data_IF_652074687052
#
_entry.id   IF_652074687052
#
_cell.length_a   1.000
_cell.length_b   1.000
_cell.length_c   1.000
_cell.angle_alpha   90.00
_cell.angle_beta   90.00
_cell.angle_gamma   90.00
#
_symmetry.space_group_name_H-M   'P 1'
#
loop_
_entity.id
_entity.type
_entity.pdbx_description
1 polymer ?
#
# COMPACT_ATOMS: atom_id res chain seq x y z
N UNK A 1 9.49 -8.99 -21.92
CA UNK A 1 10.59 -8.87 -21.08
C UNK A 1 11.44 -9.57 -20.97
N UNK A 2 11.34 -10.75 -20.33
CA UNK A 2 12.02 -11.86 -19.91
C UNK A 2 12.40 -12.32 -21.53
N UNK A 3 12.29 -12.86 -22.42
CA UNK A 3 13.24 -12.88 -24.14
C UNK A 3 13.97 -12.29 -23.95
N UNK A 4 13.77 -10.24 -23.92
CA UNK A 4 14.93 -9.67 -24.00
C UNK A 4 16.05 -9.41 -22.82
N UNK A 5 15.86 -9.92 -21.87
CA UNK A 5 16.50 -9.95 -20.77
C UNK A 5 18.23 -11.24 -21.25
N UNK A 6 17.05 -12.41 -21.53
CA UNK A 6 17.86 -13.53 -21.93
C UNK A 6 18.35 -13.39 -23.91
N UNK A 7 18.00 -12.40 -24.38
CA UNK A 7 18.90 -12.57 -25.13
C UNK A 7 19.85 -11.08 -25.42
N UNK A 8 20.02 -10.60 -24.27
CA UNK A 8 20.45 -9.53 -23.78
C UNK A 8 21.57 -10.08 -23.22
N UNK A 9 21.78 -10.98 -22.37
CA UNK A 9 22.58 -12.24 -22.12
C UNK A 9 23.63 -13.49 -22.53
N UNK A 10 23.00 -13.92 -23.37
CA UNK A 10 23.37 -14.60 -24.58
C UNK A 10 24.48 -13.69 -25.24
N UNK A 11 24.11 -12.18 -26.20
CA UNK A 11 24.74 -11.99 -27.45
C UNK A 11 25.66 -10.91 -25.89
N UNK A 12 25.76 -10.76 -24.81
CA UNK A 12 26.92 -10.48 -23.57
C UNK A 12 27.94 -11.74 -23.86
N UNK A 13 27.87 -12.79 -23.21
CA UNK A 13 27.93 -13.78 -23.37
C UNK A 13 29.08 -13.62 -24.78
N UNK A 14 28.26 -13.98 -25.90
CA UNK A 14 29.17 -14.14 -27.06
C UNK A 14 30.15 -12.40 -27.87
N UNK A 15 30.63 -11.92 -26.24
CA UNK A 15 31.39 -10.83 -26.23
C UNK A 15 30.86 -9.71 -26.99
N UNK A 16 29.64 -9.10 -26.90
CA UNK A 16 29.05 -7.93 -27.52
C UNK A 16 28.31 -6.79 -26.31
N UNK A 17 28.42 -6.32 -26.00
CA UNK A 17 27.66 -5.31 -25.40
C UNK A 17 26.28 -4.95 -25.75
N UNK A 18 25.65 -5.45 -24.65
CA UNK A 18 23.71 -5.35 -25.03
C UNK A 18 23.36 -4.59 -23.75
N UNK A 19 22.02 -4.10 -24.14
CA UNK A 19 21.41 -3.75 -22.89
C UNK A 19 19.81 -4.05 -22.65
N UNK A 20 18.89 -4.25 -22.33
CA UNK A 20 17.84 -3.97 -22.76
C UNK A 20 17.37 -2.30 -22.81
N UNK A 21 16.19 -1.95 -23.60
CA UNK A 21 15.55 -0.55 -23.27
C UNK A 21 13.65 -0.71 -23.02
N UNK A 22 13.83 0.23 -22.41
CA UNK A 22 12.41 0.18 -21.26
C UNK A 22 11.31 1.26 -22.02
N UNK A 23 11.20 0.81 -23.85
CA UNK A 23 10.68 1.74 -24.79
C UNK A 23 9.19 1.42 -24.46
N UNK A 24 8.30 2.58 -24.74
CA UNK A 24 6.62 2.64 -24.22
C UNK A 24 6.06 1.74 -24.88
N UNK A 25 5.32 0.81 -24.17
CA UNK A 25 4.35 -0.26 -24.62
C UNK A 25 5.29 -1.82 -25.33
N UNK A 26 6.14 -1.59 -25.78
CA UNK A 26 7.30 -2.76 -26.07
C UNK A 26 8.75 -2.54 -25.07
N UNK A 27 9.38 -3.43 -24.87
CA UNK A 27 10.93 -3.59 -24.40
C UNK A 27 11.57 -4.68 -25.60
N UNK A 28 12.51 -3.65 -25.92
CA UNK A 28 13.68 -4.74 -27.60
C UNK A 28 14.88 -4.41 -26.74
N UNK A 29 15.61 -4.88 -27.28
CA UNK A 29 17.49 -4.97 -26.97
C UNK A 29 18.17 -3.78 -27.90
N UNK A 30 19.44 -3.17 -27.09
CA UNK A 30 20.20 -2.55 -27.29
C UNK A 30 21.21 -3.07 -27.61
N UNK A 31 22.23 -2.98 -28.66
CA UNK A 31 23.17 -3.68 -29.35
C UNK A 31 24.17 -2.81 -29.41
N UNK A 32 25.79 -2.93 -28.98
CA UNK A 32 26.94 -1.89 -29.59
C UNK A 32 28.01 -3.11 -30.24
N UNK A 33 28.22 -2.55 -31.41
CA UNK A 33 29.08 -2.71 -32.27
C UNK A 33 30.14 -2.83 -32.38
N UNK A 34 31.67 -3.50 -32.59
CA UNK A 34 33.12 -3.34 -32.23
C UNK A 34 33.46 -1.88 -32.42
N UNK A 35 32.89 -0.98 -33.51
CA UNK A 35 33.66 -0.18 -34.00
C UNK A 35 33.23 1.02 -32.75
N UNK A 36 32.04 0.73 -31.46
CA UNK A 36 31.85 1.45 -30.40
C UNK A 36 33.06 1.73 -29.45
N UNK A 37 33.47 2.68 -29.49
CA UNK A 37 34.55 3.35 -28.51
C UNK A 37 33.71 3.62 -27.12
N UNK A 38 34.07 3.18 -26.08
CA UNK A 38 33.52 3.49 -24.59
C UNK A 38 34.25 4.61 -24.20
N UNK A 39 34.18 5.92 -24.06
CA UNK A 39 35.13 6.56 -23.50
C UNK A 39 34.68 6.64 -21.58
N UNK A 40 35.33 5.88 -21.08
CA UNK A 40 35.69 5.23 -19.32
C UNK A 40 34.74 4.92 -19.36
N UNK A 41 35.28 3.04 -18.77
CA UNK A 41 34.03 1.82 -18.19
C UNK A 41 33.05 2.09 -17.04
N UNK A 42 33.30 3.25 -16.46
CA UNK A 42 31.88 3.29 -15.18
C UNK A 42 30.99 4.70 -15.37
N UNK A 43 30.85 5.21 -16.90
CA UNK A 43 29.81 6.21 -17.14
C UNK A 43 29.16 5.71 -17.94
N UNK A 44 27.90 5.86 -17.69
CA UNK A 44 26.46 5.33 -18.36
C UNK A 44 26.54 5.99 -19.91
N UNK A 45 26.12 5.45 -21.08
CA UNK A 45 26.56 5.83 -22.04
C UNK A 45 25.41 7.08 -22.78
N UNK A 46 26.08 8.14 -22.70
CA UNK A 46 26.00 9.53 -23.56
C UNK A 46 27.01 10.82 -23.41
N UNK A 47 27.50 10.55 -24.31
CA UNK A 47 27.86 12.09 -25.17
C UNK A 47 28.84 11.65 -26.01
N UNK A 48 27.87 11.78 -27.26
CA UNK A 48 28.55 12.61 -28.22
C UNK A 48 27.62 11.81 -29.98
N UNK A 49 27.36 13.23 -30.63
CA UNK A 49 25.84 12.47 -31.50
C UNK A 49 26.60 12.22 -33.07
N UNK A 50 26.07 11.09 -33.64
CA UNK A 50 25.68 10.96 -34.91
C UNK A 50 23.86 10.36 -35.21
N UNK A 51 23.29 11.11 -35.76
CA UNK A 51 21.97 10.58 -36.13
C UNK A 51 22.54 9.43 -36.91
N UNK A 52 21.47 8.74 -37.23
CA UNK A 52 21.50 7.18 -38.09
C UNK A 52 21.19 7.63 -39.48
N UNK A 53 21.61 8.91 -40.09
CA UNK A 53 21.39 9.02 -41.55
C UNK A 53 22.67 10.08 -41.98
N UNK A 54 23.71 10.15 -41.27
CA UNK A 54 25.17 11.22 -41.94
C UNK A 54 25.96 9.49 -41.95
N UNK A 55 26.41 8.37 -42.84
CA UNK A 55 27.70 8.14 -43.25
C UNK A 55 28.60 8.29 -42.48
N UNK A 56 28.13 6.90 -41.48
CA UNK A 56 29.02 6.36 -40.46
C UNK A 56 28.76 5.03 -40.24
N UNK A 57 29.62 4.23 -40.24
CA UNK A 57 29.39 2.81 -39.95
C UNK A 57 28.29 2.52 -38.56
N UNK A 58 27.09 1.79 -38.81
CA UNK A 58 26.16 2.16 -38.00
C UNK A 58 27.41 1.14 -36.13
N UNK A 59 27.13 2.37 -35.33
CA UNK A 59 27.67 1.97 -33.84
C UNK A 59 27.11 0.93 -32.85
N UNK A 60 25.67 1.00 -33.33
CA UNK A 60 24.59 0.54 -32.10
C UNK A 60 23.42 -0.45 -32.82
N UNK A 61 22.26 -1.24 -32.59
CA UNK A 61 21.29 -1.62 -32.83
C UNK A 61 20.43 -1.66 -32.27
N UNK A 62 19.17 -1.71 -32.39
CA UNK A 62 17.96 -2.15 -31.52
C UNK A 62 17.07 -3.01 -32.43
N UNK A 63 16.99 -4.22 -31.76
CA UNK A 63 16.51 -5.28 -31.96
C UNK A 63 15.22 -5.77 -30.94
N UNK A 64 14.30 -5.78 -32.30
CA UNK A 64 12.92 -6.13 -31.48
C UNK A 64 12.88 -8.03 -31.73
N UNK A 65 13.71 -8.26 -29.91
CA UNK A 65 13.63 -9.83 -30.21
C UNK A 65 11.93 -10.96 -30.01
N UNK A 66 10.76 -10.06 -30.09
CA UNK A 66 9.73 -10.32 -30.37
C UNK A 66 8.95 -10.95 -31.65
N UNK A 67 9.46 -9.60 -32.18
CA UNK A 67 9.24 -9.57 -33.84
C UNK A 67 10.69 -10.38 -34.62
N UNK A 68 11.25 -11.05 -34.27
CA UNK A 68 12.62 -11.54 -34.65
C UNK A 68 12.35 -12.15 -36.00
N UNK A 69 11.00 -12.77 -36.49
CA UNK A 69 10.94 -13.75 -37.93
C UNK A 69 10.54 -12.33 -39.01
N UNK A 70 9.73 -11.36 -38.44
CA UNK A 70 8.98 -10.34 -39.71
C UNK A 70 10.45 -9.20 -39.88
N UNK A 71 10.50 -8.24 -38.58
CA UNK A 71 11.27 -6.97 -38.53
C UNK A 71 12.26 -7.28 -37.32
N UNK A 72 12.97 -7.47 -37.31
CA UNK A 72 14.10 -7.86 -35.97
C UNK A 72 14.66 -6.59 -35.88
N UNK A 73 14.73 -5.30 -36.27
CA UNK A 73 15.65 -4.62 -36.41
C UNK A 73 14.54 -2.97 -36.41
N UNK A 74 14.66 -2.58 -35.36
CA UNK A 74 13.90 -1.25 -35.14
C UNK A 74 14.52 0.56 -35.57
N UNK A 75 14.40 0.65 -36.50
CA UNK A 75 14.46 2.42 -36.88
C UNK A 75 14.37 3.16 -35.76
N UNK A 76 15.40 4.01 -36.12
CA UNK A 76 15.22 5.31 -34.82
C UNK A 76 13.82 6.18 -35.25
N UNK A 77 13.46 6.18 -36.61
CA UNK A 77 12.48 7.11 -36.82
C UNK A 77 11.16 6.45 -36.48
N UNK A 78 11.32 5.15 -36.76
CA UNK A 78 9.67 4.57 -36.15
C UNK A 78 9.56 4.64 -34.72
N UNK A 79 10.56 4.18 -34.13
CA UNK A 79 10.60 4.47 -32.89
C UNK A 79 9.80 6.17 -32.06
N UNK A 80 10.57 7.03 -32.90
CA UNK A 80 10.68 8.38 -32.63
C UNK A 80 9.06 8.46 -33.48
N UNK A 81 8.55 7.75 -34.45
CA UNK A 81 7.14 8.26 -34.63
C UNK A 81 6.58 7.42 -33.66
N UNK A 82 6.80 6.44 -33.05
CA UNK A 82 5.74 5.89 -31.95
C UNK A 82 5.52 6.70 -31.07
N UNK A 83 6.68 7.11 -30.26
CA UNK A 83 6.53 8.21 -29.17
C UNK A 83 5.84 9.07 -29.57
N UNK A 84 5.71 9.97 -30.98
CA UNK A 84 5.18 10.86 -31.40
C UNK A 84 3.48 11.01 -31.41
N UNK A 85 3.22 9.26 -31.87
CA UNK A 85 1.63 9.11 -31.59
C UNK A 85 1.49 8.29 -30.41
N UNK A 86 2.12 8.71 -29.44
CA UNK A 86 1.70 8.18 -27.69
C UNK A 86 2.38 9.23 -26.87
N UNK A 87 2.32 11.01 -27.87
CA UNK A 87 2.29 12.20 -27.04
C UNK A 87 2.75 12.53 -26.24
N UNK A 88 4.61 11.75 -26.14
CA UNK A 88 5.88 12.32 -25.27
C UNK A 88 6.29 12.85 -26.00
N UNK A 89 6.66 13.97 -24.68
CA UNK A 89 7.46 15.44 -25.04
C UNK A 89 9.20 15.23 -25.84
N UNK A 90 9.28 15.41 -26.59
CA UNK A 90 10.44 15.67 -27.57
C UNK A 90 11.44 15.31 -27.14
N UNK A 91 11.67 16.12 -25.55
CA UNK A 91 12.83 16.03 -24.22
C UNK A 91 13.22 14.57 -23.72
N UNK A 92 11.83 13.94 -23.93
CA UNK A 92 12.05 12.26 -23.38
C UNK A 92 12.48 11.60 -23.93
N UNK A 93 12.86 11.70 -25.90
CA UNK A 93 12.42 11.03 -26.27
C UNK A 93 14.14 10.05 -26.23
N UNK A 94 15.15 11.06 -26.47
CA UNK A 94 16.34 10.37 -26.03
C UNK A 94 16.05 9.56 -24.73
N UNK A 95 15.89 9.57 -23.67
CA UNK A 95 15.57 8.95 -22.73
C UNK A 95 14.73 7.80 -22.62
N UNK A 96 14.40 7.47 -23.65
CA UNK A 96 13.32 6.42 -24.03
C UNK A 96 14.29 5.85 -24.73
N UNK A 97 14.69 5.48 -25.30
CA UNK A 97 15.48 5.41 -26.64
C UNK A 97 17.16 4.61 -25.60
N UNK A 98 17.68 4.98 -24.83
CA UNK A 98 18.59 4.58 -24.35
C UNK A 98 18.16 3.17 -23.25
N UNK A 99 20.10 2.28 -23.52
CA UNK A 99 20.07 1.36 -22.65
C UNK A 99 19.14 1.64 -21.49
N UNK A 100 18.16 0.91 -20.62
CA UNK A 100 17.59 0.98 -19.16
C UNK A 100 18.45 0.54 -18.64
N UNK A 101 18.79 0.82 -17.03
CA UNK A 101 19.07 0.38 -15.63
C UNK A 101 18.47 -0.86 -15.60
N UNK A 102 19.43 -1.31 -14.89
CA UNK A 102 18.81 -2.51 -13.93
C UNK A 102 17.25 -2.24 -13.25
N UNK A 103 17.57 -0.78 -12.29
CA UNK A 103 16.25 -0.52 -11.43
C UNK A 103 15.09 -0.15 -12.60
N UNK A 104 14.99 0.70 -13.57
CA UNK A 104 14.18 0.99 -14.11
C UNK A 104 13.48 -0.61 -15.09
N UNK A 105 14.35 -1.59 -15.37
CA UNK A 105 13.64 -2.77 -15.62
C UNK A 105 12.82 -3.72 -14.40
N UNK A 106 13.51 -3.35 -13.18
CA UNK A 106 12.81 -4.09 -12.50
C UNK A 106 11.53 -3.38 -11.99
N UNK A 107 11.58 -2.27 -11.92
CA UNK A 107 9.81 -1.15 -11.69
C UNK A 107 9.48 -1.28 -12.51
N UNK A 108 9.79 -1.61 -13.87
CA UNK A 108 8.93 -1.44 -15.08
C UNK A 108 8.10 -3.25 -14.82
N UNK A 109 9.11 -4.41 -15.02
CA UNK A 109 8.49 -5.38 -14.26
C UNK A 109 7.61 -5.73 -13.24
N UNK A 110 7.58 -5.30 -12.08
CA UNK A 110 6.83 -4.82 -10.90
C UNK A 110 5.40 -4.41 -11.18
N UNK A 111 5.56 -3.34 -12.30
CA UNK A 111 4.45 -2.38 -12.93
C UNK A 111 3.92 -3.63 -13.96
N UNK A 112 3.68 -4.22 -14.72
CA UNK A 112 3.48 -4.97 -15.29
C UNK A 112 2.94 -6.20 -14.76
N UNK A 113 3.48 -6.72 -13.39
CA UNK A 113 3.15 -7.48 -12.45
C UNK A 113 1.39 -7.36 -11.63
N UNK A 114 1.51 -5.88 -11.20
CA UNK A 114 0.81 -6.01 -10.66
C UNK A 114 -0.50 -5.19 -11.69
N UNK A 115 0.04 -4.98 -12.65
CA UNK A 115 -1.00 -4.50 -13.70
C UNK A 115 -1.60 -5.87 -14.28
N UNK A 116 -1.38 -6.64 -14.64
CA UNK A 116 -1.74 -7.74 -15.07
C UNK A 116 -2.92 -8.41 -14.13
N UNK A 117 -1.94 -8.72 -12.56
CA UNK A 117 -3.04 -9.03 -11.32
C UNK A 117 -4.28 -8.30 -12.03
N UNK A 118 -4.03 -7.22 -11.47
CA UNK A 118 -5.63 -5.87 -11.19
C UNK A 118 -6.61 -6.27 -12.58
N UNK A 119 -5.70 -6.67 -13.90
CA UNK A 119 -6.59 -6.52 -15.08
C UNK A 119 -7.94 -7.87 -15.18
N UNK A 120 -6.95 -8.90 -14.69
CA UNK A 120 -7.80 -10.25 -14.49
C UNK A 120 -8.31 -10.04 -13.28
N UNK A 121 -8.57 -9.75 -12.39
CA UNK A 121 -9.29 -9.42 -11.47
C UNK A 121 -10.83 -9.02 -11.78
N UNK A 122 -10.69 -7.94 -12.83
CA UNK A 122 -11.88 -7.47 -13.58
C UNK A 122 -12.61 -8.36 -14.77
N UNK A 123 -11.98 -9.14 -14.90
CA UNK A 123 -12.25 -10.37 -15.91
C UNK A 123 -13.33 -11.14 -15.34
N UNK A 124 -14.34 -11.58 -16.07
CA UNK A 124 -14.90 -12.49 -15.18
C UNK A 124 -14.94 -13.87 -15.11
N UNK A 125 -13.95 -14.17 -16.35
CA UNK A 125 -14.00 -15.69 -16.47
C UNK A 125 -12.66 -16.58 -16.40
N UNK A 126 -11.82 -15.38 -15.72
CA UNK A 126 -10.24 -16.12 -15.55
C UNK A 126 -10.32 -15.95 -13.80
N UNK A 127 -10.22 -17.11 -12.98
CA UNK A 127 -10.20 -17.42 -12.01
C UNK A 127 -8.68 -17.04 -11.25
N UNK A 128 -7.66 -15.94 -10.22
CA UNK A 128 -6.40 -16.23 -9.97
C UNK A 128 -6.46 -16.65 -8.59
N UNK A 129 -6.01 -17.91 -8.12
CA UNK A 129 -5.55 -17.76 -7.24
C UNK A 129 -5.28 -16.88 -5.98
N UNK A 130 -5.93 -16.72 -4.92
CA UNK A 130 -5.33 -16.04 -3.98
C UNK A 130 -4.05 -15.39 -3.24
N UNK A 131 -3.51 -16.42 -3.47
CA UNK A 131 -1.96 -16.65 -2.90
C UNK A 131 -1.21 -15.94 -3.77
N UNK A 132 -1.48 -16.45 -5.56
CA UNK A 132 -0.89 -15.83 -6.58
C UNK A 132 -1.33 -14.36 -6.24
N UNK A 133 -2.14 -13.67 -6.24
CA UNK A 133 -2.58 -12.18 -6.58
C UNK A 133 -1.74 -11.66 -5.08
N UNK A 134 -2.03 -12.13 -3.83
CA UNK A 134 -1.16 -11.65 -2.79
C UNK A 134 0.36 -11.51 -2.90
N UNK A 135 0.94 -12.65 -3.80
CA UNK A 135 2.51 -12.79 -4.08
C UNK A 135 2.92 -11.36 -5.06
N UNK A 136 1.64 -11.49 -5.78
CA UNK A 136 2.00 -10.36 -7.25
C UNK A 136 2.04 -8.58 -6.17
N UNK A 137 0.75 -8.46 -5.15
CA UNK A 137 0.48 -7.48 -4.73
C UNK A 137 2.04 -6.65 -3.37
N UNK A 138 2.52 -8.18 -2.92
CA UNK A 138 3.75 -8.15 -2.35
C UNK A 138 4.77 -8.01 -2.59
N UNK A 139 5.10 -8.72 -3.75
CA UNK A 139 6.23 -8.69 -4.57
C UNK A 139 6.70 -7.16 -5.25
N UNK A 140 5.28 -6.85 -5.91
CA UNK A 140 5.18 -5.34 -6.94
C UNK A 140 5.18 -3.98 -5.91
N UNK A 141 4.68 -4.02 -4.71
CA UNK A 141 5.01 -3.34 -3.82
C UNK A 141 5.92 -2.94 -2.98
N UNK A 142 6.38 -3.80 -2.75
CA UNK A 142 8.28 -4.18 -1.48
C UNK A 142 9.19 -3.72 -2.80
N UNK A 143 9.14 -3.85 -4.19
CA UNK A 143 9.83 -3.24 -5.26
C UNK A 143 9.58 -2.03 -5.32
N UNK A 144 8.52 -1.22 -5.51
CA UNK A 144 8.23 -0.19 -5.33
C UNK A 144 8.66 1.13 -4.00
N UNK A 145 8.97 0.55 -2.90
CA UNK A 145 9.19 0.77 -2.11
C UNK A 145 10.60 1.04 -1.60
N UNK A 146 11.38 -0.16 -2.50
CA UNK A 146 12.67 0.10 -2.38
C UNK A 146 13.35 0.92 -3.15
N UNK A 147 12.81 0.60 -4.94
CA UNK A 147 12.62 1.85 -5.87
C UNK A 147 12.62 2.86 -5.56
N UNK A 148 11.74 3.16 -5.12
CA UNK A 148 11.20 4.97 -5.29
C UNK A 148 10.25 5.27 -4.06
N UNK A 149 11.23 5.26 -3.12
CA UNK A 149 11.27 5.84 -1.72
C UNK A 149 9.79 6.79 -0.99
N UNK A 150 10.62 7.89 -1.83
CA UNK A 150 9.91 9.10 -1.87
C UNK A 150 8.29 9.47 -2.15
N UNK A 151 7.98 8.65 -3.46
CA UNK A 151 6.87 8.36 -4.12
C UNK A 151 5.70 8.51 -3.41
N UNK A 152 4.91 9.52 -4.33
CA UNK A 152 3.77 9.95 -3.02
C UNK A 152 2.80 9.43 -3.06
N UNK A 153 2.74 7.73 -3.80
CA UNK A 153 1.98 6.40 -3.96
C UNK A 153 2.52 5.54 -2.88
N UNK A 154 3.63 5.60 -2.04
CA UNK A 154 4.46 4.98 -1.22
C UNK A 154 3.45 4.51 -0.05
N UNK A 155 2.96 4.83 0.75
CA UNK A 155 1.66 5.33 1.84
C UNK A 155 0.73 4.00 1.09
N UNK A 156 0.25 3.97 -0.33
CA UNK A 156 -0.99 3.16 -0.70
C UNK A 156 0.21 1.34 -1.30
N UNK A 157 1.36 1.58 -1.14
CA UNK A 157 2.30 0.28 -1.28
C UNK A 157 2.18 -0.35 0.01
N UNK A 158 2.62 0.26 1.03
CA UNK A 158 2.68 -0.20 2.19
C UNK A 158 1.10 -0.76 3.20
N UNK A 159 0.33 -0.29 2.58
CA UNK A 159 -1.09 -0.57 3.34
C UNK A 159 -1.52 -1.80 2.43
N UNK A 160 -0.92 -1.97 0.85
CA UNK A 160 -1.15 -3.25 -0.24
C UNK A 160 -0.19 -4.29 0.85
N UNK A 161 0.75 -4.25 1.51
CA UNK A 161 1.68 -4.71 1.80
C UNK A 161 1.10 -5.62 3.23
N UNK A 162 0.76 -4.62 4.15
CA UNK A 162 0.22 -5.05 5.47
C UNK A 162 -1.08 -5.63 5.38
N UNK A 163 -1.67 -5.60 4.30
CA UNK A 163 -3.72 -6.46 3.69
C UNK A 163 -3.15 -7.75 3.60
N UNK A 164 -1.98 -8.17 2.65
CA UNK A 164 -2.17 -9.24 2.87
C UNK A 164 -0.32 -10.55 3.62
N UNK A 165 0.45 -9.41 3.86
CA UNK A 165 1.23 -9.99 4.62
C UNK A 165 1.41 -10.96 6.00
N UNK A 166 0.44 -10.60 6.90
CA UNK A 166 -0.13 -11.34 7.48
C UNK A 166 -0.96 -12.82 7.78
N UNK A 167 -1.38 -13.11 6.58
CA UNK A 167 -2.73 -14.06 5.93
C UNK A 167 -1.67 -14.85 4.96
N UNK A 168 -1.16 -14.30 4.77
CA UNK A 168 -0.53 -14.90 3.06
C UNK A 168 1.33 -15.56 3.18
N UNK A 169 1.59 -14.68 4.18
CA UNK A 169 3.31 -14.71 4.56
C UNK A 169 3.48 -14.46 5.67
N UNK A 170 3.14 -14.94 6.39
CA UNK A 170 3.13 -15.38 8.48
C UNK A 170 4.80 -15.16 8.88
N UNK A 171 5.18 -15.68 8.30
CA UNK A 171 6.87 -16.08 8.73
C UNK A 171 7.63 -14.82 8.08
N UNK A 172 7.23 -13.92 7.19
CA UNK A 172 7.52 -12.47 6.53
C UNK A 172 6.86 -11.24 7.44
N UNK A 173 6.09 -11.46 8.14
CA UNK A 173 4.97 -10.45 8.89
C UNK A 173 6.13 -9.53 9.84
N UNK A 174 6.58 -10.08 11.37
CA UNK A 174 7.34 -9.23 11.68
C UNK A 174 8.63 -8.40 11.20
N UNK A 175 9.64 -9.13 10.54
CA UNK A 175 10.80 -8.50 9.48
C UNK A 175 10.34 -7.27 8.64
N UNK A 176 9.21 -7.57 7.98
CA UNK A 176 9.09 -6.47 7.19
C UNK A 176 8.44 -5.51 7.34
N UNK A 177 7.04 -5.56 8.53
CA UNK A 177 6.57 -4.37 9.44
C UNK A 177 7.44 -3.64 9.78
N UNK A 178 8.86 -4.61 10.71
CA UNK A 178 9.97 -3.56 11.25
C UNK A 178 10.36 -3.04 9.89
N UNK A 179 11.08 -3.52 9.00
CA UNK A 179 11.39 -2.58 8.02
C UNK A 179 10.59 -1.55 7.51
N UNK A 180 9.05 -1.93 6.96
CA UNK A 180 8.06 -0.67 6.88
C UNK A 180 8.18 0.37 7.84
N UNK A 181 8.19 0.01 9.02
CA UNK A 181 8.34 1.37 10.13
C UNK A 181 9.32 2.29 10.22
N UNK A 182 10.39 1.59 10.11
CA UNK A 182 11.81 2.39 9.68
C UNK A 182 11.46 3.08 8.60
N UNK A 183 10.81 2.87 7.52
CA UNK A 183 10.68 3.60 6.44
C UNK A 183 9.45 4.61 6.46
N UNK A 184 8.68 4.45 7.31
CA UNK A 184 7.46 5.57 7.48
C UNK A 184 8.37 6.37 8.41
N UNK A 185 9.05 5.78 9.44
CA UNK A 185 9.55 6.81 10.19
C UNK A 185 10.88 7.52 9.60
N UNK A 186 11.23 7.44 8.64
CA UNK A 186 11.87 8.49 8.37
C UNK A 186 11.72 10.08 7.64
N UNK A 187 12.11 11.10 7.87
CA UNK A 187 11.97 11.78 7.52
C UNK A 187 11.92 13.01 6.10
N UNK A 188 13.05 11.96 6.00
CA UNK A 188 13.54 12.37 4.54
C UNK A 188 12.68 11.35 3.31
N UNK A 189 11.90 10.70 4.10
CA UNK A 189 11.36 9.95 2.83
C UNK A 189 9.85 10.86 2.48
N UNK A 190 9.58 11.37 3.35
CA UNK A 190 8.01 12.43 3.09
C UNK A 190 6.92 11.58 3.08
N UNK A 191 6.86 10.40 3.32
CA UNK A 191 5.91 9.35 3.92
C UNK A 191 5.55 9.48 5.27
N UNK A 192 6.14 10.78 6.05
CA UNK A 192 5.28 10.58 7.25
C UNK A 192 3.67 10.52 7.42
N UNK A 193 2.94 9.05 7.53
CA UNK A 193 1.71 8.81 8.10
C UNK A 193 2.18 8.70 10.00
N UNK A 194 2.04 8.94 10.54
CA UNK A 194 2.30 8.68 11.92
C UNK A 194 1.03 7.90 12.69
N UNK A 195 0.02 7.80 11.81
CA UNK A 195 -0.96 6.97 12.23
C UNK A 195 -0.75 5.20 11.44
N UNK A 196 0.01 5.20 10.47
CA UNK A 196 0.26 4.43 10.00
C UNK A 196 1.74 3.99 10.58
N UNK A 197 3.02 4.21 10.93
CA UNK A 197 3.62 4.69 11.82
C UNK A 197 3.32 3.69 13.42
N UNK A 198 2.45 4.34 14.11
CA UNK A 198 1.93 4.01 15.16
C UNK A 198 1.17 2.25 15.22
N UNK A 199 0.42 2.20 13.78
CA UNK A 199 0.04 1.15 13.80
C UNK A 199 0.47 -0.24 13.29
N UNK A 200 2.25 0.24 12.81
CA UNK A 200 3.18 -0.79 12.68
C UNK A 200 3.88 -1.04 13.37
N UNK A 201 3.85 -0.05 14.70
CA UNK A 201 4.60 -0.42 16.11
C UNK A 201 3.77 -1.43 16.69
N UNK A 202 2.65 -1.19 17.03
CA UNK A 202 1.52 -1.73 17.62
C UNK A 202 1.55 -3.04 17.31
N UNK A 203 1.69 -3.49 16.20
CA UNK A 203 1.83 -4.57 15.77
C UNK A 203 3.10 -5.67 15.64
N UNK A 204 3.86 -4.83 15.50
CA UNK A 204 5.25 -5.60 16.16
C UNK A 204 5.40 -5.77 17.61
N UNK A 205 5.19 -4.66 18.32
CA UNK A 205 5.33 -5.00 19.30
C UNK A 205 4.27 -6.19 19.97
N UNK A 206 3.07 -5.83 19.52
CA UNK A 206 2.33 -7.61 19.89
C UNK A 206 3.16 -8.83 19.57
N UNK A 207 3.40 -8.86 18.17
CA UNK A 207 4.31 -10.08 17.37
C UNK A 207 5.59 -10.35 18.19
N UNK A 208 6.48 -9.18 18.62
CA UNK A 208 7.36 -9.25 19.78
C UNK A 208 7.33 -10.20 21.18
N UNK A 209 6.35 -9.83 21.57
CA UNK A 209 5.80 -10.13 22.85
C UNK A 209 4.46 -10.28 22.83
N UNK A 210 3.61 -11.82 22.73
CA UNK A 210 2.41 -12.24 22.62
C UNK A 210 2.26 -12.76 24.20
N UNK A 211 2.65 -11.70 24.98
CA UNK A 211 1.96 -11.45 26.65
C UNK A 211 0.70 -10.54 26.07
N UNK A 212 -0.22 -11.39 26.82
CA UNK A 212 -1.53 -10.13 26.66
C UNK A 212 -1.60 -9.10 27.56
N UNK A 213 -1.72 -8.02 27.52
CA UNK A 213 -1.42 -7.39 28.70
C UNK A 213 -3.07 -6.92 28.99
N UNK A 214 -3.31 -7.48 30.29
CA UNK A 214 -4.98 -7.12 30.34
C UNK A 214 -5.11 -5.82 30.87
N UNK A 215 -5.76 -4.70 30.17
CA UNK A 215 -6.17 -3.56 30.52
C UNK A 215 -7.15 -3.79 31.07
N UNK A 216 -7.05 -3.16 32.40
CA UNK A 216 -7.95 -2.92 33.32
C UNK A 216 -8.76 -1.65 33.01
N UNK A 217 -10.15 -1.61 32.77
CA UNK A 217 -10.59 -0.02 32.55
C UNK A 217 -11.38 0.81 33.89
N UNK A 218 -10.91 2.23 33.50
CA UNK A 218 -11.27 3.06 34.49
C UNK A 218 -11.83 4.24 34.43
N UNK A 219 -11.71 4.54 33.21
CA UNK A 219 -12.62 6.01 33.25
C UNK A 219 -12.91 6.00 31.60
N UNK A 220 -12.59 5.03 31.03
CA UNK A 220 -12.31 4.98 29.81
C UNK A 220 -14.50 5.01 29.01
N UNK A 221 -15.02 5.41 28.73
CA UNK A 221 -16.26 5.37 28.16
C UNK A 221 -17.16 4.76 27.27
N UNK A 222 -16.29 4.35 26.32
CA UNK A 222 -16.83 3.55 25.32
C UNK A 222 -15.81 1.97 25.65
N UNK A 223 -16.37 1.35 24.21
CA UNK A 223 -15.43 -0.08 24.53
C UNK A 223 -15.73 -0.96 22.87
N UNK A 224 -14.76 -1.65 23.24
CA UNK A 224 -14.60 -2.57 22.08
C UNK A 224 -15.69 -3.16 21.38
N UNK A 225 -15.23 -2.69 19.81
CA UNK A 225 -16.88 -3.29 19.07
C UNK A 225 -17.50 -2.02 18.57
N UNK A 226 -17.56 -1.43 19.85
CA UNK A 226 -18.53 -0.13 19.44
C UNK A 226 -18.50 0.75 18.39
N UNK A 227 -20.04 0.68 17.46
CA UNK A 227 -19.69 1.73 16.10
C UNK A 227 -19.82 3.50 16.73
N UNK A 228 -19.01 3.59 16.07
CA UNK A 228 -19.38 5.56 16.18
C UNK A 228 -19.16 6.53 15.55
N UNK A 229 -19.56 7.72 15.35
CA UNK A 229 -19.45 8.54 14.73
C UNK A 229 -18.26 9.71 15.16
N UNK A 230 -17.62 10.04 14.41
CA UNK A 230 -16.64 11.01 14.76
C UNK A 230 -17.41 12.30 15.28
N UNK A 231 -17.01 13.34 16.20
CA UNK A 231 -17.42 14.49 16.11
C UNK A 231 -17.32 15.97 15.30
N UNK A 232 -16.05 15.44 14.93
CA UNK A 232 -15.40 16.46 13.68
C UNK A 232 -15.35 16.14 12.37
N UNK A 233 -15.04 15.17 11.99
CA UNK A 233 -14.93 14.96 10.75
C UNK A 233 -15.97 13.64 10.51
N UNK A 234 -17.13 13.85 10.94
CA UNK A 234 -18.67 12.83 10.81
C UNK A 234 -18.22 11.53 9.91
N UNK A 235 -17.27 11.15 9.83
CA UNK A 235 -17.07 9.93 9.29
C UNK A 235 -17.40 8.56 10.70
N UNK A 236 -17.88 7.27 9.98
CA UNK A 236 -18.27 6.16 10.98
C UNK A 236 -17.14 5.15 11.36
N UNK A 237 -17.05 3.99 11.97
CA UNK A 237 -16.13 3.76 12.73
C UNK A 237 -16.38 2.17 13.26
N UNK A 238 -15.36 1.54 13.92
CA UNK A 238 -15.76 0.51 14.56
C UNK A 238 -14.52 0.73 16.00
N UNK A 239 -14.54 0.66 17.16
CA UNK A 239 -13.35 0.58 18.07
C UNK A 239 -12.74 -0.81 18.19
N UNK A 240 -11.47 -0.64 17.53
CA UNK A 240 -10.57 -1.83 18.19
C UNK A 240 -10.27 -2.28 19.23
N UNK A 241 -9.56 -1.04 19.80
CA UNK A 241 -8.87 -1.01 21.25
C UNK A 241 -8.81 0.32 22.24
N UNK A 242 -8.19 0.76 23.46
CA UNK A 242 -8.04 1.57 23.66
C UNK A 242 -6.88 2.18 24.56
N UNK A 243 -6.31 3.37 24.75
CA UNK A 243 -5.21 3.69 25.65
C UNK A 243 -5.69 4.21 26.67
N UNK A 244 -5.45 4.55 28.01
CA UNK A 244 -6.21 5.58 29.26
C UNK A 244 -5.20 6.97 29.04
N UNK A 245 -4.40 6.72 27.90
CA UNK A 245 -3.91 8.23 27.76
C UNK A 245 -2.88 7.99 26.49
N UNK A 246 -3.01 9.41 25.80
CA UNK A 246 -2.36 8.99 23.98
C UNK A 246 -1.27 8.80 23.94
N UNK A 247 -0.93 7.52 23.58
CA UNK A 247 0.06 6.69 23.59
C UNK A 247 1.37 6.98 21.95
N UNK A 248 0.67 8.21 21.63
CA UNK A 248 1.29 8.71 20.59
C UNK A 248 2.64 9.13 20.48
N UNK A 249 3.46 9.36 19.75
CA UNK A 249 4.81 9.77 19.61
C UNK A 249 4.68 11.46 19.47
N UNK A 250 5.74 12.49 20.41
CA UNK A 250 5.22 14.01 20.38
C UNK A 250 4.94 14.62 19.34
N UNK A 251 5.73 14.36 17.80
CA UNK A 251 5.74 14.30 16.67
C UNK A 251 4.49 14.73 16.73
N UNK A 252 3.56 13.47 16.07
CA UNK A 252 2.22 13.39 16.00
C UNK A 252 1.25 13.63 16.77
N UNK A 253 1.75 13.95 18.02
CA UNK A 253 0.65 14.51 18.99
C UNK A 253 -0.04 16.18 18.70
N UNK A 254 1.81 17.07 18.55
CA UNK A 254 1.69 17.95 17.98
C UNK A 254 0.56 18.49 16.16
N UNK A 255 1.23 17.76 15.68
CA UNK A 255 0.88 17.53 13.94
C UNK A 255 -0.77 17.35 14.34
N UNK A 256 -1.31 16.20 15.00
CA UNK A 256 -2.93 16.43 14.97
C UNK A 256 -3.90 17.17 16.00
N UNK A 257 -2.74 18.25 16.99
CA UNK A 257 -2.71 19.10 17.62
C UNK A 257 -3.80 18.34 18.90
N UNK A 258 -3.16 17.69 19.56
CA UNK A 258 -3.75 16.69 20.65
C UNK A 258 -3.85 17.34 21.98
N UNK A 259 -3.10 18.55 21.99
CA UNK A 259 -2.66 19.49 22.99
C UNK A 259 -3.33 20.05 23.38
N UNK A 260 -4.09 20.71 21.86
CA UNK A 260 -5.19 21.94 21.71
C UNK A 260 -5.99 21.36 22.16
N UNK A 261 -6.74 20.04 22.00
CA UNK A 261 -8.05 19.34 22.61
C UNK A 261 -8.36 19.67 23.80
N UNK A 262 -9.77 19.93 24.12
CA UNK A 262 -10.27 20.51 25.75
C UNK A 262 -9.48 19.82 26.67
N UNK A 263 -9.65 18.59 26.53
CA UNK A 263 -9.01 17.61 27.16
C UNK A 263 -7.51 16.92 27.09
N UNK A 264 -6.84 17.58 26.32
CA UNK A 264 -5.65 17.53 25.94
C UNK A 264 -5.27 15.77 25.66
N UNK A 265 -4.00 15.40 26.05
CA UNK A 265 -3.34 14.24 25.71
C UNK A 265 -3.47 13.00 26.94
N UNK A 266 -4.27 13.92 27.88
CA UNK A 266 -4.06 13.12 29.37
C UNK A 266 -5.68 12.05 29.54
N UNK A 267 -6.79 12.45 28.34
CA UNK A 267 -7.88 11.81 28.22
C UNK A 267 -7.61 10.32 27.15
N UNK A 268 -8.36 9.24 27.23
CA UNK A 268 -8.73 8.17 26.59
C UNK A 268 -8.40 8.46 24.98
N UNK A 269 -7.85 7.39 24.72
CA UNK A 269 -7.80 7.59 23.03
C UNK A 269 -7.70 6.12 22.58
N UNK A 270 -9.08 5.88 21.59
CA UNK A 270 -9.57 4.58 20.83
C UNK A 270 -8.46 4.67 19.66
N UNK A 271 -8.00 3.73 19.27
CA UNK A 271 -7.59 2.78 17.81
C UNK A 271 -8.97 2.67 17.21
N UNK A 272 -9.41 3.00 16.18
CA UNK A 272 -10.21 2.66 15.16
C UNK A 272 -10.06 1.91 13.67
N UNK A 273 -10.93 1.79 13.18
CA UNK A 273 -11.31 0.85 11.52
C UNK A 273 -12.37 1.74 11.10
N UNK A 274 -11.61 2.87 10.24
CA UNK A 274 -12.79 3.94 9.30
C UNK A 274 -13.60 3.08 8.55
N UNK A 275 -14.56 3.43 8.17
CA UNK A 275 -15.81 2.84 6.85
C UNK A 275 -14.78 2.16 5.79
N UNK A 276 -13.65 3.92 5.46
CA UNK A 276 -12.75 3.59 4.32
C UNK A 276 -11.59 2.75 4.35
N UNK A 277 -11.41 1.95 5.58
CA UNK A 277 -10.45 0.53 5.60
C UNK A 277 -9.28 1.37 6.38
N UNK A 278 -9.06 3.02 6.91
CA UNK A 278 -8.23 3.11 7.60
C UNK A 278 -8.65 2.81 8.79
N UNK A 279 -7.05 2.71 9.16
CA UNK A 279 -7.40 2.29 11.45
C UNK A 279 -6.71 3.70 11.51
N UNK A 280 -7.18 4.39 12.41
CA UNK A 280 -7.15 5.54 12.84
C UNK A 280 -7.32 5.94 14.45
N UNK A 281 -6.42 7.19 15.31
CA UNK A 281 -6.58 7.08 16.38
C UNK A 281 -7.06 8.29 17.12
N UNK A 282 -8.20 8.06 17.77
CA UNK A 282 -9.19 9.17 17.94
C UNK A 282 -9.14 9.47 19.58
N UNK A 283 -9.48 10.55 20.04
CA UNK A 283 -9.38 11.36 21.82
C UNK A 283 -10.90 10.71 21.40
N UNK A 284 -11.02 10.30 23.18
CA UNK A 284 -12.29 10.10 23.48
C UNK A 284 -13.31 11.47 23.33
N UNK A 285 -13.22 12.41 23.45
CA UNK A 285 -14.08 13.46 22.93
C UNK A 285 -14.61 13.47 22.01
N UNK A 286 -13.96 13.04 20.82
CA UNK A 286 -14.27 13.19 19.02
C UNK A 286 -15.34 11.99 19.36
N UNK A 287 -15.51 10.81 20.18
CA UNK A 287 -16.20 9.48 19.33
C UNK A 287 -18.05 9.96 19.79
N UNK A 288 -18.12 9.54 19.07
CA UNK A 288 -19.86 9.67 19.63
C UNK A 288 -21.04 8.65 19.28
N UNK A 289 -21.26 7.74 20.21
CA UNK A 289 -22.09 6.71 19.75
C UNK A 289 -23.21 6.64 19.26
N UNK A 290 -23.73 5.85 18.27
CA UNK A 290 -24.33 5.66 17.27
C UNK A 290 -25.46 4.49 18.03
N UNK A 291 -26.69 4.50 17.95
CA UNK A 291 -27.27 5.81 17.40
C UNK A 291 -26.86 6.80 18.58
N UNK A 292 -27.34 8.00 18.29
CA UNK A 292 -26.90 8.87 19.03
C UNK A 292 -28.23 8.71 19.97
N UNK A 293 -28.12 9.26 21.36
CA UNK A 293 -29.18 9.70 22.24
C UNK A 293 -30.16 10.88 21.79
N UNK A 294 -29.23 11.80 21.29
CA UNK A 294 -29.87 13.31 20.86
C UNK A 294 -30.99 13.26 19.40
N UNK A 295 -32.16 13.02 20.21
CA UNK A 295 -33.50 13.15 19.56
C UNK A 295 -33.57 12.56 18.42
N UNK A 296 -34.74 11.47 18.57
CA UNK A 296 -35.37 10.65 17.55
C UNK A 296 -35.81 11.26 16.01
N UNK A 297 -36.09 12.62 15.87
CA UNK A 297 -36.42 13.42 15.02
C UNK A 297 -35.03 13.69 13.76
N UNK A 298 -33.77 13.40 13.84
CA UNK A 298 -32.83 13.66 13.00
C UNK A 298 -32.26 12.41 12.05
N UNK A 299 -32.74 11.96 11.25
CA UNK A 299 -32.52 10.79 10.36
C UNK A 299 -30.97 10.50 10.12
N UNK A 300 -29.87 11.42 10.28
CA UNK A 300 -28.60 11.48 9.56
C UNK A 300 -27.78 10.82 11.20
N UNK A 301 -28.42 11.03 12.89
CA UNK A 301 -27.81 10.16 13.57
C UNK A 301 -27.77 9.13 13.90
N UNK A 302 -28.61 8.10 13.14
CA UNK A 302 -28.51 6.84 13.29
C UNK A 302 -27.81 6.04 12.51
N UNK A 303 -27.91 4.72 13.01
CA UNK A 303 -26.58 3.46 12.38
C UNK A 303 -27.64 3.41 11.01
N UNK A 304 -26.85 3.41 10.02
CA UNK A 304 -27.50 3.01 8.68
C UNK A 304 -26.44 1.31 8.82
N UNK A 305 -27.69 0.79 8.07
CA UNK A 305 -26.69 -1.10 8.08
C UNK A 305 -26.25 -1.12 6.94
N UNK A 306 -25.82 -0.17 5.42
CA UNK A 306 -25.13 -0.21 4.87
C UNK A 306 -23.58 -0.11 5.25
N UNK A 307 -23.55 0.82 6.15
CA UNK A 307 -22.80 1.10 7.50
C UNK A 307 -22.17 -0.22 8.17
N UNK A 308 -22.71 -0.67 8.72
CA UNK A 308 -22.55 -1.90 9.02
C UNK A 308 -21.63 -2.84 7.95
N UNK A 309 -22.90 -3.43 7.29
CA UNK A 309 -22.31 -3.99 6.07
C UNK A 309 -21.23 -3.61 5.40
N UNK A 310 -20.71 -2.78 5.38
CA UNK A 310 -19.31 -1.61 4.31
C UNK A 310 -18.60 -2.16 5.44
N UNK A 311 -18.34 -2.05 7.20
CA UNK A 311 -17.32 -2.69 7.51
C UNK A 311 -17.19 -3.69 7.93
N UNK A 312 -18.25 -4.82 7.75
CA UNK A 312 -18.15 -5.82 7.28
C UNK A 312 -17.10 -6.69 6.25
N UNK A 313 -17.00 -5.88 5.16
CA UNK A 313 -16.74 -6.59 3.67
C UNK A 313 -15.17 -5.25 3.87
N UNK A 314 -14.95 -4.69 4.93
CA UNK A 314 -13.41 -3.95 3.97
C UNK A 314 -12.57 -4.51 4.23
N UNK A 315 -12.93 -6.55 4.50
CA UNK A 315 -12.07 -7.43 4.22
C UNK A 315 -10.48 -6.99 4.33
N UNK A 316 -10.29 -6.80 5.68
CA UNK A 316 -9.00 -6.05 6.58
C UNK A 316 -8.81 -7.59 7.75
N UNK A 317 -7.91 -7.99 7.14
CA UNK A 317 -7.55 -9.18 8.39
C UNK A 317 -7.65 -8.38 9.93
N UNK A 318 -7.67 -7.69 10.04
CA UNK A 318 -8.03 -6.81 11.68
C UNK A 318 -9.16 -6.95 11.42
N UNK A 319 -10.36 -6.88 11.26
CA UNK A 319 -11.88 -7.05 11.83
C UNK A 319 -12.22 -8.38 12.50
N UNK A 320 -11.29 -9.63 11.15
CA UNK A 320 -11.73 -11.17 11.15
C UNK A 320 -10.53 -11.25 12.85
N UNK A 321 -9.94 -10.69 12.90
CA UNK A 321 -8.98 -10.57 14.07
C UNK A 321 -9.53 -10.43 15.51
N UNK A 322 -9.83 -9.21 15.53
CA UNK A 322 -10.59 -8.25 16.51
C UNK A 322 -11.94 -9.19 16.80
N UNK A 323 -12.48 -9.24 16.10
CA UNK A 323 -14.25 -9.63 16.32
C UNK A 323 -14.72 -11.20 15.60
N UNK A 324 -15.37 -11.82 16.43
CA UNK A 324 -16.08 -13.41 16.29
C UNK A 324 -16.65 -12.81 15.55
N UNK A 325 -18.05 -11.83 15.73
CA UNK A 325 -19.04 -11.65 15.10
C UNK A 325 -19.55 -10.54 14.57
N UNK A 326 -20.71 -10.06 14.12
CA UNK A 326 -21.43 -8.64 14.52
C UNK A 326 -23.02 -9.19 14.99
N UNK A 327 -23.63 -8.79 16.13
CA UNK A 327 -24.57 -8.52 16.70
C UNK A 327 -25.41 -7.19 15.94
N UNK A 328 -26.77 -8.03 15.76
CA UNK A 328 -27.53 -6.83 15.42
C UNK A 328 -28.83 -6.84 15.70
N UNK A 329 -29.53 -5.94 16.55
CA UNK A 329 -30.61 -5.51 17.19
C UNK A 329 -31.56 -4.28 16.19
N UNK A 330 -32.17 -4.83 15.46
CA UNK A 330 -33.05 -4.08 14.04
C UNK A 330 -34.07 -2.72 15.16
N UNK A 331 -34.43 -3.50 16.17
CA UNK A 331 -35.74 -2.21 17.08
C UNK A 331 -35.06 -1.30 17.79
N UNK A 332 -34.20 -1.74 18.27
CA UNK A 332 -32.97 -0.92 19.07
C UNK A 332 -32.43 0.14 18.08
N UNK A 333 -32.46 -0.10 16.65
CA UNK A 333 -31.19 0.39 15.85
C UNK A 333 -29.38 0.38 16.11
N UNK A 334 -29.19 -1.20 16.67
CA UNK A 334 -28.27 -1.00 17.34
C UNK A 334 -27.57 -2.00 16.90
N UNK A 335 -25.95 -1.90 16.81
CA UNK A 335 -25.18 -3.22 16.00
C UNK A 335 -23.97 -3.00 16.92
N UNK A 336 -23.14 -4.28 17.45
CA UNK A 336 -21.75 -4.42 17.80
C UNK A 336 -20.95 -5.69 17.37
N UNK A 337 -20.16 -5.04 16.74
CA UNK A 337 -18.98 -6.26 16.88
C UNK A 337 -18.32 -6.87 17.74
N UNK A 338 -18.62 -8.21 17.82
CA UNK A 338 -18.09 -8.62 19.05
C UNK A 338 -16.98 -9.33 19.32
N UNK A 339 -16.27 -8.73 20.72
CA UNK A 339 -14.81 -9.11 20.73
C UNK A 339 -14.43 -10.71 20.22
N UNK A 340 -13.23 -11.20 19.41
CA UNK A 340 -12.82 -12.21 19.47
C UNK A 340 -12.20 -12.83 20.63
N UNK A 341 -11.97 -14.21 21.10
CA UNK A 341 -11.50 -14.46 22.70
C UNK A 341 -10.04 -13.39 23.01
N UNK A 342 -9.32 -13.85 22.07
CA UNK A 342 -7.91 -12.86 22.20
C UNK A 342 -8.07 -11.41 22.69
N UNK A 343 -9.27 -10.77 22.06
CA UNK A 343 -9.69 -9.29 22.13
C UNK A 343 -10.13 -9.08 23.70
N UNK A 344 -11.12 -10.57 24.36
CA UNK A 344 -11.50 -10.21 25.23
C UNK A 344 -10.58 -10.31 26.08
N UNK A 345 -9.68 -10.98 26.22
CA UNK A 345 -8.89 -11.44 26.94
C UNK A 345 -8.01 -10.46 27.00
N UNK A 346 -7.59 -9.47 26.29
CA UNK A 346 -6.92 -8.12 26.36
C UNK A 346 -7.75 -6.99 27.44
N UNK A 347 -9.50 -7.24 26.91
CA UNK A 347 -10.24 -6.01 27.22
C UNK A 347 -11.13 -7.03 27.49
N UNK A 348 -11.12 -7.07 29.36
CA UNK A 348 -11.90 -8.12 29.87
C UNK A 348 -13.57 -7.45 30.49
N UNK A 349 -13.17 -6.24 30.78
CA UNK A 349 -14.31 -5.75 31.44
C UNK A 349 -15.53 -5.15 30.19
N UNK A 350 -14.86 -5.09 28.83
CA UNK A 350 -15.39 -4.64 27.29
C UNK A 350 -16.76 -5.25 26.94
N UNK A 351 -16.65 -6.82 26.87
CA UNK A 351 -17.55 -7.80 26.50
C UNK A 351 -18.75 -7.43 27.61
N UNK A 352 -18.76 -6.95 28.76
CA UNK A 352 -20.17 -6.87 29.79
C UNK A 352 -20.75 -6.09 28.99
N UNK A 353 -19.83 -4.35 28.70
CA UNK A 353 -20.04 -3.19 28.66
C UNK A 353 -20.89 -3.38 27.11
N UNK A 354 -20.49 -4.33 25.94
CA UNK A 354 -21.48 -4.06 24.70
C UNK A 354 -22.32 -5.64 24.98
N UNK A 355 -22.79 -6.02 25.68
CA UNK A 355 -24.03 -7.06 26.41
C UNK A 355 -24.92 -6.25 26.45
N UNK A 356 -24.33 -5.38 28.05
CA UNK A 356 -25.63 -4.02 28.44
C UNK A 356 -25.84 -3.37 27.25
N UNK A 357 -25.45 -2.96 26.35
CA UNK A 357 -25.46 -1.99 25.62
C UNK A 357 -26.61 -2.75 24.39
N UNK A 358 -27.04 -3.87 24.25
CA UNK A 358 -27.55 -4.50 23.37
C UNK A 358 -28.47 -5.16 23.95
N UNK A 359 -28.80 -5.20 25.55
CA UNK A 359 -29.94 -5.79 25.83
C UNK A 359 -30.92 -4.25 27.32
N UNK A 360 -30.15 -3.15 26.76
CA UNK A 360 -30.59 -2.19 27.62
C UNK A 360 -31.72 -1.31 26.70
N UNK A 361 -33.12 -1.49 27.22
CA UNK A 361 -34.06 -0.72 26.24
C UNK A 361 -33.65 0.98 25.71
#
# INVERSE_FOLDING_TARGET
MSLVCTFVAIVTRLGLVAAPVGFPGHVHAWVALPSYQQSDPDSLPGVEEADWEAERPLRRLHVDVFHSETEPFLASEDMRRTLWNLHVPEVQWRLLMRPSSASEMVLRAANNVLHSVTRIQHQPTTHIQTETRAAALYASAMTFLVGRPQAADAARFVGGVVSVIKEQFPLDTEPVLSRLLEFVSDSNVGVTNPEIGMHLRNSIARLRDPSVEVKKRKNEKYWIGMIFRHAKFNYVGVILGWDEVCKAEERWMIEAGVDALPRGRGQPFYTVLAKDGSSRYVAEENVVQLPSLATSWEPEQNLNWDVVRALTLIGTSTIEQTFSRVEVDEELGRAWFVPAVSTAEEFPDDTALGVEYMQKP
#
